data_IF_824336488678
#
_entry.id   IF_824336488678
#
_cell.length_a   1.000
_cell.length_b   1.000
_cell.length_c   1.000
_cell.angle_alpha   90.00
_cell.angle_beta   90.00
_cell.angle_gamma   90.00
#
_symmetry.space_group_name_H-M   'P 1'
#
loop_
_entity.id
_entity.type
_entity.pdbx_description
1 polymer ?
#
# COMPACT_ATOMS: atom_id res chain seq x y z
N UNK A 1 -6.56 12.28 -5.24
CA UNK A 1 -6.27 10.69 -5.40
C UNK A 1 -4.84 10.00 -6.26
N UNK A 2 -4.51 11.53 -6.57
CA UNK A 2 -2.88 11.93 -7.13
C UNK A 2 -1.66 11.28 -5.92
N UNK A 3 -2.30 11.50 -4.45
CA UNK A 3 -1.36 11.22 -3.47
C UNK A 3 -1.59 9.52 -3.78
N UNK A 4 -2.55 8.79 -3.76
CA UNK A 4 -3.00 7.56 -3.38
C UNK A 4 -2.02 6.82 -5.00
N UNK A 5 -2.33 7.70 -5.97
CA UNK A 5 -1.94 6.71 -6.73
C UNK A 5 0.02 6.90 -6.88
N UNK A 6 0.10 8.13 -6.74
CA UNK A 6 1.26 7.97 -6.57
C UNK A 6 2.55 6.92 -5.58
N UNK A 7 1.52 6.65 -4.72
CA UNK A 7 1.87 5.92 -3.43
C UNK A 7 2.07 4.91 -4.25
N UNK A 8 1.50 3.81 -5.10
CA UNK A 8 0.91 3.03 -5.44
C UNK A 8 2.16 2.98 -6.28
N UNK A 9 2.40 3.87 -6.92
CA UNK A 9 3.44 3.56 -8.44
C UNK A 9 4.90 3.53 -7.51
N UNK A 10 5.09 4.35 -6.27
CA UNK A 10 6.35 4.07 -5.80
C UNK A 10 6.53 2.87 -4.96
N UNK A 11 5.91 2.75 -4.40
CA UNK A 11 5.75 1.44 -4.13
C UNK A 11 6.53 -0.09 -5.06
N UNK A 12 5.43 -0.16 -6.06
CA UNK A 12 5.75 -1.25 -6.66
C UNK A 12 7.18 -0.86 -7.95
N UNK A 13 7.69 0.65 -7.93
CA UNK A 13 8.67 0.76 -8.83
C UNK A 13 9.94 1.19 -7.80
N UNK A 14 9.59 1.91 -6.68
CA UNK A 14 10.87 2.74 -6.05
C UNK A 14 10.67 2.93 -4.72
N UNK A 15 10.65 1.64 -3.94
CA UNK A 15 10.36 1.65 -2.83
C UNK A 15 10.47 2.42 -1.98
N UNK A 16 11.64 2.77 -1.62
CA UNK A 16 12.35 3.84 -0.89
C UNK A 16 11.47 4.93 -0.64
N UNK A 17 11.26 5.50 -2.09
CA UNK A 17 10.36 6.85 -1.91
C UNK A 17 9.01 7.53 -1.48
N UNK A 18 8.28 6.30 -1.19
CA UNK A 18 7.43 6.24 -0.33
C UNK A 18 7.19 7.30 0.80
N UNK A 19 8.48 7.11 1.52
CA UNK A 19 8.67 7.59 2.54
C UNK A 19 8.26 9.83 2.32
N UNK A 20 8.35 9.88 1.25
CA UNK A 20 7.96 11.37 0.69
C UNK A 20 6.15 11.79 0.86
N UNK A 21 5.69 10.17 0.86
CA UNK A 21 4.21 10.34 0.81
C UNK A 21 3.73 9.96 2.49
N UNK A 22 4.55 9.82 3.37
CA UNK A 22 4.20 9.14 4.57
C UNK A 22 4.54 10.41 6.09
N UNK A 23 3.71 10.15 7.22
CA UNK A 23 3.93 11.27 7.65
C UNK A 23 5.16 9.96 8.92
N UNK A 24 5.93 11.44 10.05
CA UNK A 24 6.54 10.76 9.98
C UNK A 24 6.19 9.51 11.25
N UNK A 25 5.34 9.58 11.95
CA UNK A 25 4.72 8.38 12.82
C UNK A 25 3.89 7.29 12.02
N UNK A 26 3.89 7.56 10.50
CA UNK A 26 3.32 6.29 9.99
C UNK A 26 3.23 4.85 10.21
N UNK A 27 1.89 4.35 10.19
CA UNK A 27 1.96 3.10 10.64
C UNK A 27 0.83 2.05 9.56
N UNK A 28 1.58 0.95 8.99
CA UNK A 28 0.28 0.15 8.76
C UNK A 28 0.55 -1.44 8.93
N UNK A 29 -0.49 -1.73 9.34
CA UNK A 29 -1.51 -2.85 9.29
C UNK A 29 -1.49 -3.74 8.32
N UNK A 30 -0.78 -4.76 8.40
CA UNK A 30 -1.01 -5.71 7.31
C UNK A 30 -0.06 -7.27 7.83
N UNK A 31 -1.04 -8.19 7.06
CA UNK A 31 -0.27 -9.66 7.47
C UNK A 31 -0.19 -9.79 9.11
N UNK A 32 -1.80 -9.53 9.38
CA UNK A 32 -1.90 -10.08 11.11
C UNK A 32 -0.58 -9.31 11.63
N UNK A 33 -0.19 -7.81 11.36
CA UNK A 33 0.82 -7.19 12.19
C UNK A 33 0.48 -6.09 11.83
N UNK A 34 1.59 -5.05 12.75
CA UNK A 34 1.49 -3.55 12.84
C UNK A 34 2.78 -3.59 12.11
N UNK A 35 3.45 -2.71 11.24
CA UNK A 35 4.33 -2.35 10.83
C UNK A 35 4.96 -1.05 10.54
N UNK A 36 5.85 -0.43 10.99
CA UNK A 36 6.56 1.06 10.80
C UNK A 36 6.97 1.22 9.70
N UNK A 37 7.05 2.44 9.21
CA UNK A 37 7.59 2.79 7.40
C UNK A 37 8.75 1.82 7.46
N UNK A 38 9.89 1.46 8.02
CA UNK A 38 11.48 1.23 7.82
C UNK A 38 10.90 -0.29 7.46
N UNK A 39 10.27 -1.23 8.96
CA UNK A 39 9.82 -2.50 8.65
C UNK A 39 9.11 -2.66 7.70
N UNK A 40 8.38 -1.48 7.07
CA UNK A 40 7.24 -2.26 5.59
C UNK A 40 8.01 -2.24 4.74
N UNK A 41 8.60 -1.43 4.47
CA UNK A 41 10.10 -1.09 2.85
C UNK A 41 10.41 -2.11 3.26
N UNK A 42 11.35 -2.66 4.04
CA UNK A 42 12.26 -3.80 4.46
C UNK A 42 10.98 -5.51 4.11
N UNK A 43 9.87 -5.30 4.38
CA UNK A 43 9.12 -6.36 3.63
C UNK A 43 8.94 -6.45 2.61
N UNK A 44 8.40 -5.11 1.78
CA UNK A 44 8.32 -5.57 0.37
C UNK A 44 9.89 -5.19 -0.41
N UNK A 45 10.81 -4.97 0.02
CA UNK A 45 12.17 -5.16 -0.95
C UNK A 45 12.46 -6.68 -0.83
N UNK A 46 11.76 -7.49 0.21
CA UNK A 46 11.97 -9.17 0.33
C UNK A 46 11.40 -9.90 -1.19
N UNK A 47 10.46 -9.36 -1.64
CA UNK A 47 10.09 -9.85 -2.39
C UNK A 47 10.85 -9.98 -3.83
N UNK A 48 11.93 -9.10 -3.56
CA UNK A 48 12.53 -8.73 -4.92
C UNK A 48 12.08 -8.40 -5.88
N UNK A 49 12.26 -8.11 -7.31
CA UNK A 49 11.48 -7.27 -8.50
C UNK A 49 10.61 -8.59 -8.37
N UNK A 50 9.57 -7.41 -9.36
CA UNK A 50 8.01 -7.95 -9.55
C UNK A 50 7.19 -6.82 -10.60
N UNK A 51 6.63 -7.72 -11.57
CA UNK A 51 5.48 -6.76 -12.16
C UNK A 51 3.75 -6.36 -11.36
N UNK A 52 3.84 -5.29 -11.49
CA UNK A 52 1.98 -5.64 -10.56
C UNK A 52 0.86 -5.68 -11.55
N UNK A 53 -0.21 -5.99 -11.37
CA UNK A 53 -1.56 -4.93 -11.83
C UNK A 53 -2.26 -4.75 -10.73
N UNK A 54 -2.81 -4.12 -10.55
CA UNK A 54 -3.54 -3.33 -9.01
C UNK A 54 -4.98 -2.58 -9.63
N UNK A 55 -6.16 -2.99 -9.15
CA UNK A 55 -7.36 -2.88 -9.52
C UNK A 55 -8.30 -2.55 -8.35
N UNK A 56 -8.45 -1.12 -8.10
CA UNK A 56 -9.38 -0.30 -6.81
C UNK A 56 -10.97 -0.24 -7.34
N UNK A 57 -11.55 -0.56 -6.36
CA UNK A 57 -13.37 -0.74 -6.41
C UNK A 57 -13.63 -0.12 -5.31
N UNK A 58 -14.61 0.47 -5.42
CA UNK A 58 -15.76 0.76 -4.31
C UNK A 58 -15.10 1.61 -3.27
N UNK A 59 -14.43 2.55 -4.07
CA UNK A 59 -13.68 3.61 -3.27
C UNK A 59 -14.36 4.65 -2.46
N UNK A 60 -14.38 4.94 -1.44
CA UNK A 60 -15.22 5.76 -0.74
C UNK A 60 -14.44 6.42 -0.23
N UNK A 61 -14.35 7.81 -0.30
CA UNK A 61 -13.57 8.98 -0.10
C UNK A 61 -14.07 10.08 0.97
N UNK A 62 -14.00 10.27 2.87
CA UNK A 62 -14.44 11.06 3.01
C UNK A 62 -13.42 12.27 3.56
N UNK A 63 -13.63 13.50 2.99
CA UNK A 63 -12.85 14.39 4.03
C UNK A 63 -13.03 15.65 4.60
N UNK A 64 -12.19 16.26 5.32
CA UNK A 64 -12.44 16.77 6.14
C UNK A 64 -11.48 18.19 6.20
N UNK A 65 -11.02 19.09 6.83
CA UNK A 65 -10.21 20.27 6.42
C UNK A 65 -8.79 19.84 6.09
N UNK A 66 -8.64 18.89 7.61
CA UNK A 66 -6.83 18.61 6.97
C UNK A 66 -7.25 17.12 7.29
N UNK A 67 -7.90 16.43 6.70
CA UNK A 67 -7.90 14.86 6.69
C UNK A 67 -8.87 14.64 5.53
N UNK A 68 -8.09 12.89 4.94
CA UNK A 68 -8.98 12.38 4.47
C UNK A 68 -8.96 11.37 4.97
N UNK A 69 -10.42 10.47 4.28
CA UNK A 69 -10.15 8.79 4.27
C UNK A 69 -10.73 7.97 3.72
N UNK A 70 -9.94 7.27 3.49
CA UNK A 70 -10.17 6.24 2.06
C UNK A 70 -10.34 5.35 2.19
N UNK A 71 -11.81 4.61 1.77
CA UNK A 71 -11.70 2.80 1.99
C UNK A 71 -11.90 2.16 0.95
N UNK A 72 -11.79 1.20 0.11
CA UNK A 72 -12.18 0.47 -0.84
C UNK A 72 -11.27 -0.66 -1.18
N UNK A 73 -11.90 -1.59 -2.19
CA UNK A 73 -11.59 -3.20 -2.40
C UNK A 73 -10.46 -2.97 -3.20
N UNK A 74 -9.49 -3.72 -3.28
CA UNK A 74 -8.01 -3.80 -3.48
C UNK A 74 -7.82 -5.11 -4.28
N UNK A 75 -7.56 -5.26 -5.77
CA UNK A 75 -7.12 -6.73 -5.81
C UNK A 75 -5.54 -6.20 -6.70
N UNK A 76 -4.85 -7.24 -6.37
CA UNK A 76 -3.27 -7.21 -7.05
C UNK A 76 -2.90 -9.04 -7.41
N UNK A 77 -2.47 -8.44 -8.75
CA UNK A 77 -1.95 -9.74 -9.01
C UNK A 77 -0.39 -9.28 -9.25
N UNK A 78 0.82 -10.24 -8.51
CA UNK A 78 2.30 -9.87 -8.82
C UNK A 78 2.86 -11.06 -9.50
N UNK A 79 4.17 -10.50 -10.30
CA UNK A 79 4.48 -11.82 -11.03
C UNK A 79 6.14 -11.49 -10.73
N UNK A 80 6.76 -12.50 -10.04
CA UNK A 80 7.52 -12.84 -9.87
C UNK A 80 9.13 -12.91 -10.67
N UNK A 81 10.30 -12.01 -10.65
CA UNK A 81 11.39 -12.28 -12.04
C UNK A 81 11.64 -13.64 -10.78
N UNK A 82 11.46 -14.27 -9.78
CA UNK A 82 11.81 -15.34 -9.24
C UNK A 82 10.51 -16.38 -9.33
N UNK A 83 10.64 -17.59 -9.17
CA UNK A 83 9.60 -18.51 -8.49
C UNK A 83 9.55 -18.71 -6.55
N UNK A 84 7.97 -18.64 -6.46
CA UNK A 84 8.53 -18.55 -4.63
C UNK A 84 8.50 -20.38 -4.96
N UNK A 85 8.72 -20.80 -3.53
CA UNK A 85 8.60 -21.91 -3.07
C UNK A 85 8.03 -23.55 -3.56
N UNK A 86 6.51 -22.86 -4.21
CA UNK A 86 5.78 -23.69 -4.41
C UNK A 86 6.07 -23.83 -6.28
N UNK A 87 6.85 -23.32 -6.95
CA UNK A 87 6.96 -22.95 -8.11
C UNK A 87 6.46 -22.03 -8.81
N UNK A 88 5.22 -21.41 -8.24
CA UNK A 88 4.71 -19.90 -8.95
C UNK A 88 5.48 -18.91 -8.77
N UNK A 89 5.30 -17.96 -10.12
CA UNK A 89 5.74 -16.76 -10.18
C UNK A 89 4.89 -16.03 -10.46
N UNK A 90 3.53 -16.24 -10.01
CA UNK A 90 2.69 -15.21 -10.19
C UNK A 90 1.37 -15.15 -8.86
N UNK A 91 1.52 -14.43 -7.63
CA UNK A 91 0.67 -14.12 -6.64
C UNK A 91 -0.52 -13.18 -7.05
N UNK A 92 -1.73 -13.81 -6.59
CA UNK A 92 -2.90 -13.23 -6.42
C UNK A 92 -3.63 -12.38 -5.12
N UNK A 93 -4.02 -11.43 -4.51
CA UNK A 93 -4.21 -11.05 -3.42
C UNK A 93 -5.76 -10.09 -3.64
N UNK A 94 -6.43 -10.39 -2.72
CA UNK A 94 -7.88 -9.54 -2.52
C UNK A 94 -7.32 -8.97 -1.53
N UNK A 95 -8.27 -7.87 -1.26
CA UNK A 95 -8.30 -6.65 0.17
C UNK A 95 -8.74 -6.10 0.18
N UNK A 96 -9.30 -6.21 1.79
CA UNK A 96 -10.13 -5.16 1.56
C UNK A 96 -9.18 -3.62 2.92
N UNK A 97 -9.06 -2.57 2.18
CA UNK A 97 -8.47 -1.49 2.76
C UNK A 97 -8.88 -0.13 3.44
N UNK A 98 -8.52 0.67 4.17
CA UNK A 98 -8.75 1.89 4.77
C UNK A 98 -7.47 2.33 5.46
N UNK A 99 -7.72 3.99 4.60
CA UNK A 99 -6.34 4.66 4.69
C UNK A 99 -6.46 6.18 5.49
N UNK A 100 -5.76 6.68 6.30
CA UNK A 100 -6.17 7.90 6.66
C UNK A 100 -4.62 8.98 6.55
N UNK A 101 -5.48 9.58 5.75
CA UNK A 101 -4.12 10.80 5.04
C UNK A 101 -4.56 12.25 6.20
N UNK A 102 -3.61 12.80 6.00
CA UNK A 102 -3.55 14.05 7.06
C UNK A 102 -2.73 14.85 5.71
N UNK A 103 -2.61 16.69 6.11
CA UNK A 103 -2.19 18.05 5.27
C UNK A 103 -0.93 17.99 6.03
N UNK A 104 0.20 17.46 5.59
CA UNK A 104 0.92 18.56 5.76
C UNK A 104 1.80 19.68 5.07
N UNK A 105 1.99 20.59 5.46
CA UNK A 105 2.74 21.76 4.52
C UNK A 105 2.30 21.47 2.96
N UNK A 106 0.70 22.19 3.35
CA UNK A 106 -0.12 21.71 1.68
C UNK A 106 -0.15 20.54 1.17
N UNK A 107 0.21 19.23 1.65
CA UNK A 107 0.42 18.12 1.10
C UNK A 107 -0.63 16.82 1.86
N UNK A 108 -1.20 16.00 1.24
CA UNK A 108 -1.16 14.90 1.89
C UNK A 108 -0.44 14.08 1.77
N UNK A 109 -0.29 13.00 3.23
CA UNK A 109 0.32 12.06 3.49
C UNK A 109 -0.36 11.10 4.28
N UNK A 110 -0.11 9.89 4.01
CA UNK A 110 -0.64 8.92 4.73
C UNK A 110 -0.33 9.04 5.95
N UNK A 111 -0.71 8.49 6.88
CA UNK A 111 -0.65 8.35 8.60
C UNK A 111 -0.93 6.81 9.04
N UNK A 112 -1.88 6.28 8.29
CA UNK A 112 -1.72 5.10 8.79
C UNK A 112 -2.97 4.47 7.92
N UNK A 113 -2.77 3.06 7.28
CA UNK A 113 -2.89 2.26 6.13
C UNK A 113 -3.79 1.08 6.86
N UNK A 114 -4.32 0.45 6.78
CA UNK A 114 -4.91 -1.05 6.93
C UNK A 114 -5.29 -1.63 5.87
N UNK A 115 -4.66 -2.76 5.76
CA UNK A 115 -4.79 -3.67 4.68
C UNK A 115 -5.32 -5.08 5.11
N UNK A 116 -6.54 -5.66 4.82
CA UNK A 116 -6.54 -6.93 5.01
C UNK A 116 -7.25 -7.98 4.10
N UNK A 117 -6.18 -8.97 4.04
CA UNK A 117 -6.56 -10.26 2.73
C UNK A 117 -7.64 -10.73 3.22
N UNK A 118 -8.17 -10.82 2.08
CA UNK A 118 -9.33 -11.69 2.13
C UNK A 118 -9.66 -13.32 1.61
N UNK A 119 -8.64 -13.22 0.47
CA UNK A 119 -8.60 -14.47 -0.45
C UNK A 119 -7.37 -15.27 0.55
N UNK A 120 -7.00 -16.75 -0.11
CA UNK A 120 -6.63 -18.03 0.78
C UNK A 120 -5.22 -17.59 0.28
#
# INVERSE_FOLDING_TARGET
METFNDFFYLLDNDVDKIRDYLTDDFMIFEVSRKWNTEEFIEFVKGFGKFESKRDFKNIKIDTDFNSAHISLEHTGEFTLEKPIQNGSKTLSYEWLESAYLVKENEKLKFKFYFSEQIND
#
